data_IF_680834838377
#
_entry.id   IF_680834838377
#
_cell.length_a   1.000
_cell.length_b   1.000
_cell.length_c   1.000
_cell.angle_alpha   90.00
_cell.angle_beta   90.00
_cell.angle_gamma   90.00
#
_symmetry.space_group_name_H-M   'P 1'
#
loop_
_entity.id
_entity.type
_entity.pdbx_description
1 polymer ?
#
# COMPACT_ATOMS: atom_id res chain seq x y z
N UNK A 1 66.96 -13.34 -46.43
CA UNK A 1 66.33 -12.16 -46.91
C UNK A 1 65.00 -12.25 -46.93
N UNK A 2 64.22 -11.93 -45.73
CA UNK A 2 63.05 -11.74 -45.74
C UNK A 2 62.07 -11.39 -44.37
N UNK A 3 61.49 -10.30 -44.33
CA UNK A 3 61.16 -9.19 -43.69
C UNK A 3 59.84 -9.43 -42.34
N UNK A 4 59.78 -8.69 -41.59
CA UNK A 4 59.24 -7.56 -40.69
C UNK A 4 57.49 -8.71 -40.72
N UNK A 5 56.91 -8.47 -39.53
CA UNK A 5 56.48 -7.78 -37.92
C UNK A 5 55.69 -7.99 -37.56
N UNK A 6 55.50 -7.77 -36.06
CA UNK A 6 54.87 -7.31 -35.42
C UNK A 6 53.47 -7.73 -35.19
N UNK A 7 53.39 -8.91 -33.89
CA UNK A 7 52.89 -8.04 -32.99
C UNK A 7 51.20 -7.99 -32.23
N UNK A 8 50.81 -8.64 -31.26
CA UNK A 8 49.72 -8.04 -30.36
C UNK A 8 48.36 -8.56 -30.97
N UNK A 9 47.62 -9.21 -30.37
CA UNK A 9 46.98 -9.16 -29.33
C UNK A 9 45.37 -10.44 -28.91
N UNK A 10 45.91 -10.66 -27.76
CA UNK A 10 44.40 -11.41 -27.27
C UNK A 10 43.38 -10.91 -26.96
N UNK A 11 42.11 -10.84 -27.86
CA UNK A 11 41.01 -10.64 -27.74
C UNK A 11 40.14 -11.89 -27.74
N UNK A 12 39.84 -12.56 -26.22
CA UNK A 12 38.66 -13.11 -25.39
C UNK A 12 37.70 -12.00 -25.81
N UNK A 13 36.58 -12.43 -26.66
CA UNK A 13 35.25 -11.62 -26.96
C UNK A 13 34.57 -12.73 -26.20
N UNK A 14 34.19 -12.80 -24.93
CA UNK A 14 32.96 -13.44 -23.95
C UNK A 14 31.92 -12.88 -24.28
N UNK A 15 30.70 -13.62 -25.12
CA UNK A 15 29.56 -12.85 -25.41
C UNK A 15 28.55 -12.74 -23.76
N UNK A 16 28.59 -11.31 -23.55
CA UNK A 16 28.24 -11.21 -22.56
C UNK A 16 26.53 -11.47 -22.70
N UNK A 17 26.36 -12.96 -21.66
CA UNK A 17 24.43 -13.37 -21.88
C UNK A 17 23.71 -12.31 -21.54
N UNK A 18 22.69 -12.53 -22.12
CA UNK A 18 21.34 -10.99 -21.36
C UNK A 18 20.73 -11.20 -20.16
N UNK A 19 21.13 -10.26 -19.18
CA UNK A 19 19.94 -10.45 -18.16
C UNK A 19 18.68 -10.59 -18.53
N UNK A 20 18.60 -10.78 -18.21
CA UNK A 20 16.68 -11.49 -18.63
C UNK A 20 16.26 -11.00 -16.98
N UNK A 21 15.69 -9.80 -17.12
CA UNK A 21 14.88 -9.21 -16.08
C UNK A 21 13.45 -9.92 -16.28
N UNK A 22 13.67 -10.91 -15.55
CA UNK A 22 11.93 -11.30 -14.53
C UNK A 22 11.35 -10.55 -14.14
N UNK A 23 11.00 -9.46 -15.15
CA UNK A 23 9.74 -9.08 -14.04
C UNK A 23 8.70 -10.00 -13.57
N UNK A 24 8.63 -10.41 -12.39
CA UNK A 24 7.55 -10.71 -11.77
C UNK A 24 6.36 -9.42 -11.59
N UNK A 25 5.33 -10.17 -12.60
CA UNK A 25 4.30 -9.50 -12.45
C UNK A 25 3.46 -9.45 -11.10
N UNK A 26 3.74 -9.09 -10.29
CA UNK A 26 3.00 -8.89 -9.12
C UNK A 26 1.83 -8.49 -9.66
N UNK A 27 0.76 -9.25 -9.46
CA UNK A 27 -0.62 -9.43 -9.75
C UNK A 27 -0.62 -8.39 -8.66
N UNK A 28 -1.51 -7.14 -8.93
CA UNK A 28 -1.96 -6.07 -8.68
C UNK A 28 -3.62 -6.94 -7.64
N UNK A 29 -3.42 -7.06 -6.64
CA UNK A 29 -4.79 -7.42 -6.55
C UNK A 29 -5.85 -6.93 -6.92
N UNK A 30 -6.84 -7.91 -7.21
CA UNK A 30 -8.32 -7.20 -8.12
C UNK A 30 -8.60 -6.10 -6.64
N UNK A 31 -9.23 -4.60 -8.16
CA UNK A 31 -9.87 -3.99 -7.30
C UNK A 31 -11.18 -4.28 -6.47
N UNK A 32 -11.73 -4.96 -5.29
CA UNK A 32 -12.68 -5.54 -4.88
C UNK A 32 -12.66 -4.16 -3.56
N UNK A 33 -13.71 -2.98 -3.86
CA UNK A 33 -14.28 -2.30 -2.82
C UNK A 33 -14.15 -2.76 -1.87
N UNK A 34 -14.30 -2.22 -0.43
CA UNK A 34 -15.26 -2.55 0.70
C UNK A 34 -14.82 -3.95 1.43
N UNK A 35 -13.45 -4.55 1.33
CA UNK A 35 -12.67 -5.71 1.79
C UNK A 35 -11.61 -5.90 1.82
N UNK A 36 -11.07 -4.87 2.29
CA UNK A 36 -9.14 -5.11 2.12
C UNK A 36 -8.84 -4.93 3.85
N UNK A 37 -9.18 -6.18 4.02
CA UNK A 37 -8.43 -6.31 5.39
C UNK A 37 -6.95 -6.55 5.13
N UNK A 38 -6.10 -6.09 5.39
CA UNK A 38 -4.70 -6.36 5.18
C UNK A 38 -3.90 -5.44 5.91
N UNK A 39 -2.78 -5.84 6.37
CA UNK A 39 -1.54 -5.08 7.07
C UNK A 39 -1.11 -4.02 6.45
N UNK A 40 -1.07 -2.92 6.37
CA UNK A 40 0.02 -2.17 5.59
C UNK A 40 1.01 -1.37 6.67
N UNK A 41 2.21 -1.51 6.20
CA UNK A 41 3.72 -0.88 6.56
C UNK A 41 3.92 0.05 6.32
N UNK A 42 4.08 1.06 7.44
CA UNK A 42 4.60 2.18 7.48
C UNK A 42 5.20 2.88 8.03
N UNK A 43 6.10 3.97 7.71
CA UNK A 43 7.02 4.49 8.00
C UNK A 43 7.11 4.78 10.58
N UNK A 44 5.90 4.88 10.69
CA UNK A 44 5.19 5.07 11.87
C UNK A 44 5.00 3.66 12.30
N UNK A 45 5.04 2.69 11.63
CA UNK A 45 4.46 0.91 11.92
C UNK A 45 3.69 0.27 11.27
N UNK A 46 3.08 -1.01 11.62
CA UNK A 46 2.22 -1.64 10.93
C UNK A 46 1.05 -1.78 11.66
N UNK A 47 0.13 -1.68 11.13
CA UNK A 47 -1.36 -1.35 10.98
C UNK A 47 -2.22 -1.96 10.13
N UNK A 48 -3.31 -2.72 10.96
CA UNK A 48 -4.21 -3.88 10.37
C UNK A 48 -5.50 -2.71 9.66
N UNK A 49 -5.88 -2.51 8.87
CA UNK A 49 -6.69 -1.92 7.72
C UNK A 49 -7.99 -2.38 7.21
N UNK A 50 -8.96 -1.97 7.86
CA UNK A 50 -10.41 -3.09 7.50
C UNK A 50 -11.55 -2.24 6.82
N UNK A 51 -12.44 -2.36 6.03
CA UNK A 51 -13.63 -1.48 5.80
C UNK A 51 -14.27 -2.11 4.91
N UNK A 52 -16.03 -1.94 5.12
CA UNK A 52 -16.59 -2.46 4.78
C UNK A 52 -18.16 -1.94 4.54
N UNK A 53 -19.48 -2.49 3.51
CA UNK A 53 -20.06 -1.54 3.17
C UNK A 53 -21.26 -3.40 3.87
N UNK A 54 -22.36 -2.83 4.61
CA UNK A 54 -23.30 -3.90 4.74
C UNK A 54 -24.86 -3.84 3.91
N UNK A 55 -25.11 -3.06 3.56
CA UNK A 55 -25.92 -2.74 2.59
C UNK A 55 -26.98 -1.68 2.89
N UNK A 56 -26.67 -1.16 4.67
CA UNK A 56 -27.22 -0.38 4.96
C UNK A 56 -25.95 0.68 6.23
N UNK A 57 -25.18 0.23 5.82
CA UNK A 57 -24.27 1.70 6.63
C UNK A 57 -22.98 0.67 5.86
N UNK A 58 -21.74 1.59 5.82
CA UNK A 58 -20.32 1.66 5.58
C UNK A 58 -19.44 1.90 6.81
N UNK A 59 -18.80 1.03 7.09
CA UNK A 59 -17.48 1.13 7.94
C UNK A 59 -15.98 0.96 7.82
N UNK A 60 -15.23 1.68 8.80
CA UNK A 60 -13.74 1.73 8.26
C UNK A 60 -12.75 1.46 9.76
N UNK A 61 -12.03 0.62 9.80
CA UNK A 61 -11.38 0.31 10.89
C UNK A 61 -9.99 0.33 10.46
N UNK A 62 -9.03 1.20 11.97
CA UNK A 62 -7.53 0.61 11.82
C UNK A 62 -7.24 0.57 13.03
N UNK A 63 -6.48 -0.73 13.27
CA UNK A 63 -5.87 -1.20 14.68
C UNK A 63 -4.31 -1.34 14.14
N UNK A 64 -3.69 -1.13 15.23
CA UNK A 64 -2.18 -1.11 15.47
C UNK A 64 -2.03 -2.24 15.18
N UNK A 65 -0.85 -2.83 14.72
CA UNK A 65 -0.51 -4.21 14.28
C UNK A 65 1.21 -4.28 14.85
N UNK A 66 1.78 -3.74 14.97
CA UNK A 66 3.43 -3.46 15.38
C UNK A 66 3.53 -1.47 14.97
N UNK A 67 4.77 -1.54 16.13
CA UNK A 67 5.31 -0.07 15.99
C UNK A 67 5.19 0.96 16.68
N UNK A 68 5.99 1.96 17.11
CA UNK A 68 6.16 2.91 18.25
C UNK A 68 5.12 4.12 17.89
N UNK A 69 3.93 4.10 17.02
CA UNK A 69 3.10 5.30 16.70
C UNK A 69 2.27 5.52 17.95
N UNK A 70 2.76 7.22 18.48
CA UNK A 70 2.90 7.77 19.67
C UNK A 70 1.33 8.11 19.58
N UNK A 71 0.85 8.09 18.52
CA UNK A 71 -0.47 9.58 18.29
C UNK A 71 -1.57 8.29 18.58
N UNK A 72 -2.90 8.83 18.07
CA UNK A 72 -3.80 8.48 18.25
C UNK A 72 -3.80 7.64 16.66
N UNK A 73 -4.58 6.53 16.54
CA UNK A 73 -4.94 6.36 15.26
C UNK A 73 -6.62 7.17 14.93
N UNK A 74 -6.15 7.07 13.24
CA UNK A 74 -7.81 7.63 12.55
C UNK A 74 -8.59 6.49 11.76
N UNK A 75 -10.00 7.05 11.47
CA UNK A 75 -10.64 6.47 10.69
C UNK A 75 -11.41 6.95 9.60
N UNK A 76 -11.90 7.54 8.25
CA UNK A 76 -12.96 8.15 7.61
C UNK A 76 -13.45 7.07 6.91
N UNK A 77 -14.49 7.42 5.96
CA UNK A 77 -15.35 7.13 4.69
C UNK A 77 -15.23 7.93 3.56
N UNK A 78 -14.77 7.30 2.58
CA UNK A 78 -14.98 7.74 1.41
C UNK A 78 -16.07 7.51 0.24
N UNK A 79 -17.04 8.55 -0.30
CA UNK A 79 -17.76 8.13 -1.25
C UNK A 79 -17.45 8.26 -2.71
N UNK A 80 -18.12 7.71 -3.49
CA UNK A 80 -18.01 8.19 -4.82
C UNK A 80 -17.65 9.26 -5.29
N UNK A 81 -18.49 10.11 -4.89
CA UNK A 81 -18.05 12.04 -5.04
C UNK A 81 -17.12 12.55 -4.66
N UNK A 82 -16.05 11.66 -3.90
CA UNK A 82 -15.19 12.33 -3.38
C UNK A 82 -15.47 12.65 -2.12
N UNK A 83 -16.35 12.92 -1.57
CA UNK A 83 -16.91 13.48 -0.41
C UNK A 83 -16.29 12.47 0.50
N UNK A 84 -16.10 12.59 1.87
CA UNK A 84 -15.01 11.73 3.19
C UNK A 84 -16.34 12.18 4.26
N UNK A 85 -16.57 11.45 4.90
CA UNK A 85 -16.92 11.60 6.75
C UNK A 85 -16.15 12.29 7.31
N UNK A 86 -16.69 13.11 8.66
CA UNK A 86 -15.13 13.29 9.33
C UNK A 86 -14.56 12.40 10.28
N UNK A 87 -13.43 13.18 10.48
CA UNK A 87 -12.12 11.63 10.67
C UNK A 87 -12.36 11.39 12.46
N UNK A 88 -12.65 9.98 12.38
CA UNK A 88 -12.86 9.58 13.58
C UNK A 88 -11.47 9.55 13.91
N UNK A 89 -11.06 9.92 15.32
CA UNK A 89 -10.45 10.04 16.21
C UNK A 89 -10.21 8.72 17.29
N UNK A 90 -9.25 7.52 17.40
CA UNK A 90 -9.17 6.54 18.00
C UNK A 90 -8.37 6.75 19.03
N UNK A 91 -7.70 5.30 19.45
CA UNK A 91 -6.83 5.41 20.41
C UNK A 91 -5.20 4.97 19.38
N UNK A 92 -4.44 4.79 20.15
CA UNK A 92 -3.47 4.32 19.90
C UNK A 92 -3.24 3.35 19.54
N UNK A 93 -4.28 2.13 19.70
CA UNK A 93 -4.11 0.66 19.17
C UNK A 93 -5.48 0.52 18.46
N UNK A 94 -6.45 1.54 18.37
CA UNK A 94 -7.64 1.25 17.59
C UNK A 94 -8.43 2.20 16.91
N UNK A 95 -8.65 2.50 15.75
CA UNK A 95 -9.46 3.56 15.28
C UNK A 95 -10.82 3.03 14.47
N UNK A 96 -11.99 3.31 14.52
CA UNK A 96 -13.35 3.05 13.90
C UNK A 96 -14.37 3.97 13.56
N UNK A 97 -14.84 4.02 12.24
CA UNK A 97 -16.37 4.83 12.42
C UNK A 97 -16.81 4.28 11.34
N UNK A 98 -18.05 4.24 11.66
CA UNK A 98 -19.63 4.14 10.65
C UNK A 98 -19.79 5.01 10.08
N UNK A 99 -20.87 5.02 8.80
CA UNK A 99 -21.52 5.93 8.46
C UNK A 99 -23.36 4.93 7.82
N UNK A 100 -24.48 5.52 8.30
CA UNK A 100 -25.09 5.02 7.96
C UNK A 100 -25.70 5.29 6.39
N UNK A 101 -25.48 4.97 5.49
CA UNK A 101 -26.41 5.14 3.85
C UNK A 101 -26.19 3.85 3.58
N UNK A 102 -27.01 4.22 2.66
CA UNK A 102 -27.35 2.72 1.27
C UNK A 102 -26.59 2.84 0.22
N UNK A 103 -26.08 4.25 -0.09
CA UNK A 103 -24.77 4.17 -1.07
C UNK A 103 -23.36 3.47 -0.59
N UNK A 104 -23.15 2.78 -1.11
CA UNK A 104 -21.52 2.24 -1.10
C UNK A 104 -20.39 3.57 -1.14
N UNK A 105 -19.47 3.13 0.28
CA UNK A 105 -18.68 4.19 -0.21
C UNK A 105 -17.46 3.25 -1.13
N UNK A 106 -16.88 4.28 -1.53
CA UNK A 106 -15.42 4.01 -2.86
C UNK A 106 -14.02 3.54 -1.46
N UNK A 107 -14.46 3.83 -0.63
CA UNK A 107 -13.31 3.62 0.35
C UNK A 107 -12.96 3.79 1.64
N UNK A 108 -12.64 3.05 2.51
CA UNK A 108 -12.20 2.91 3.75
C UNK A 108 -11.13 4.25 3.93
N UNK A 109 -10.74 5.26 4.83
CA UNK A 109 -9.90 5.98 4.55
C UNK A 109 -8.60 5.58 6.38
N UNK A 110 -7.91 5.52 5.96
CA UNK A 110 -6.86 5.39 7.58
C UNK A 110 -5.76 5.80 7.72
N UNK A 111 -5.77 5.84 8.92
CA UNK A 111 -4.15 6.59 9.62
C UNK A 111 -3.99 5.87 10.66
N UNK A 112 -2.39 5.76 10.51
CA UNK A 112 -1.57 5.03 11.23
C UNK A 112 -1.20 5.27 13.00
N UNK A 113 -0.90 6.71 12.38
CA UNK A 113 -1.29 8.03 13.49
C UNK A 113 -1.57 9.05 13.19
N UNK A 114 -1.87 10.19 13.72
CA UNK A 114 -2.60 11.47 12.99
C UNK A 114 -1.63 11.95 12.56
N UNK A 115 -0.27 11.70 12.59
CA UNK A 115 0.77 12.31 11.95
C UNK A 115 1.25 11.36 10.22
N UNK A 116 0.76 10.29 10.56
CA UNK A 116 1.53 9.34 9.38
C UNK A 116 0.38 9.84 7.90
N UNK A 117 0.67 9.08 7.06
CA UNK A 117 0.48 9.41 5.47
C UNK A 117 -0.77 8.10 5.97
N UNK A 118 -2.12 8.75 4.62
CA UNK A 118 -3.71 8.18 4.55
C UNK A 118 -3.01 6.83 3.95
N UNK A 119 -4.33 6.22 4.11
CA UNK A 119 -4.24 5.09 2.92
C UNK A 119 -5.72 4.45 3.06
N UNK A 120 -5.90 3.96 1.65
CA UNK A 120 -7.56 3.94 0.95
C UNK A 120 -7.31 2.42 1.14
N UNK A 121 -8.49 2.30 1.93
CA UNK A 121 -8.93 0.54 1.36
C UNK A 121 -10.11 0.22 0.83
#
# INVERSE_FOLDING_TARGET
MGRILAGRRLSKVAAAGALAVLVSTLAAPSAEALGNNRAVNRSCGTNYVSSGFTGSYNWAQTRKQSGDCSGRLSSAIEYGTGWWTPRAYGSSENAYTSHTSTTRAAYGLHWGCDSCNVTRS
#
